data_IF_927571994354
#
_entry.id   IF_927571994354
#
_cell.length_a   1.000
_cell.length_b   1.000
_cell.length_c   1.000
_cell.angle_alpha   90.00
_cell.angle_beta   90.00
_cell.angle_gamma   90.00
#
_symmetry.space_group_name_H-M   'P 1'
#
loop_
_entity.id
_entity.type
_entity.pdbx_description
1 polymer ?
#
# COMPACT_ATOMS: atom_id res chain seq x y z
N UNK A 1 7.74 -8.71 31.00
CA UNK A 1 8.16 -9.41 30.10
C UNK A 1 9.94 -9.64 30.68
N UNK A 2 9.99 -11.00 29.91
CA UNK A 2 11.61 -11.61 30.39
C UNK A 2 12.89 -10.59 29.74
N UNK A 3 13.98 -10.59 30.15
CA UNK A 3 14.60 -10.13 29.81
C UNK A 3 14.99 -10.94 28.46
N UNK A 4 14.91 -12.28 28.08
CA UNK A 4 15.58 -13.20 26.96
C UNK A 4 14.42 -12.79 25.74
N UNK A 5 13.31 -12.59 25.88
CA UNK A 5 11.50 -12.83 25.47
C UNK A 5 12.33 -11.82 23.70
N UNK A 6 11.86 -12.57 22.46
CA UNK A 6 12.37 -12.52 20.87
C UNK A 6 11.16 -12.02 20.94
N UNK A 7 10.15 -12.71 21.30
CA UNK A 7 8.88 -12.89 20.11
C UNK A 7 7.89 -12.26 20.93
N UNK A 8 6.94 -11.58 20.46
CA UNK A 8 5.66 -10.73 21.41
C UNK A 8 4.32 -10.80 20.58
N UNK A 9 3.65 -11.71 20.72
CA UNK A 9 1.68 -11.82 19.71
C UNK A 9 1.24 -11.11 20.35
N UNK A 10 0.60 -10.35 19.88
CA UNK A 10 -0.72 -9.20 20.45
C UNK A 10 -1.91 -9.30 19.27
N UNK A 11 -3.01 -9.71 20.16
CA UNK A 11 -4.41 -9.90 19.40
C UNK A 11 -5.03 -8.82 19.89
N UNK A 12 -5.49 -8.10 18.51
CA UNK A 12 -5.72 -6.46 18.83
C UNK A 12 -6.78 -6.25 17.68
N UNK A 13 -7.41 -4.95 17.89
CA UNK A 13 -8.27 -4.66 16.88
C UNK A 13 -8.22 -2.82 16.96
N UNK A 14 -8.27 -2.31 15.62
CA UNK A 14 -8.22 -1.04 15.07
C UNK A 14 -9.54 -0.33 15.67
N UNK A 15 -9.44 0.50 16.15
CA UNK A 15 -10.58 1.68 16.64
C UNK A 15 -11.25 2.07 15.52
N UNK A 16 -12.44 2.32 15.11
CA UNK A 16 -13.19 3.03 14.08
C UNK A 16 -12.49 4.08 13.81
N UNK A 17 -12.23 5.11 14.78
CA UNK A 17 -11.34 6.27 14.24
C UNK A 17 -10.02 5.83 14.37
N UNK A 18 -9.54 4.82 14.08
CA UNK A 18 -7.92 4.90 13.82
C UNK A 18 -7.31 5.69 12.48
N UNK A 19 -6.44 6.76 13.45
CA UNK A 19 -6.21 8.28 12.51
C UNK A 19 -5.42 7.71 10.91
N UNK A 20 -4.58 6.99 10.80
CA UNK A 20 -3.88 5.97 9.86
C UNK A 20 -5.43 5.71 8.93
N UNK A 21 -6.28 5.32 9.07
CA UNK A 21 -6.91 4.10 8.98
C UNK A 21 -8.03 5.55 7.14
N UNK A 22 -8.08 5.43 6.59
CA UNK A 22 -9.38 6.26 5.99
C UNK A 22 -10.29 5.27 4.83
N UNK A 23 -11.61 5.06 5.66
CA UNK A 23 -12.73 4.29 5.11
C UNK A 23 -13.07 5.19 4.50
N UNK A 24 -13.51 4.76 3.02
CA UNK A 24 -14.42 5.35 2.19
C UNK A 24 -15.43 4.50 1.84
N UNK A 25 -17.43 5.04 1.71
CA UNK A 25 -18.22 4.50 1.39
C UNK A 25 -18.55 4.19 -0.40
N UNK A 26 -19.14 3.62 -0.38
CA UNK A 26 -19.04 3.27 -2.14
C UNK A 26 -19.44 4.34 -2.91
N UNK A 27 -20.34 5.69 -2.37
CA UNK A 27 -20.19 6.87 -2.88
C UNK A 27 -19.14 8.07 -3.08
N UNK A 28 -18.40 7.76 -2.65
CA UNK A 28 -17.00 8.24 -2.13
C UNK A 28 -15.69 7.73 -2.64
N UNK A 29 -16.09 6.48 -3.78
CA UNK A 29 -15.07 5.53 -4.89
C UNK A 29 -15.41 6.35 -6.35
N UNK A 30 -14.28 6.29 -6.84
CA UNK A 30 -14.58 6.35 -8.52
C UNK A 30 -15.70 5.83 -8.84
N UNK A 31 -15.65 4.23 -8.89
CA UNK A 31 -16.52 3.19 -9.39
C UNK A 31 -18.12 3.13 -8.57
N UNK A 32 -18.07 4.12 -7.52
CA UNK A 32 -19.66 4.22 -6.73
C UNK A 32 -20.35 3.41 -6.10
N UNK A 33 -19.63 1.60 -6.51
CA UNK A 33 -20.55 0.51 -6.45
C UNK A 33 -19.45 -0.10 -4.80
N UNK A 34 -18.28 -0.14 -4.77
CA UNK A 34 -17.16 -0.57 -3.60
C UNK A 34 -16.89 0.11 -3.08
N UNK A 35 -16.77 -0.35 -1.33
CA UNK A 35 -15.76 0.80 -0.58
C UNK A 35 -14.67 0.86 -1.16
N UNK A 36 -13.95 1.79 0.04
CA UNK A 36 -12.53 1.99 -0.12
C UNK A 36 -11.75 2.17 0.80
N UNK A 37 -10.45 1.04 1.41
CA UNK A 37 -9.72 1.71 2.63
C UNK A 37 -8.34 1.98 2.13
N UNK A 38 -7.70 2.75 2.44
CA UNK A 38 -6.46 3.07 2.63
C UNK A 38 -5.55 3.47 3.77
N UNK A 39 -4.42 3.64 4.21
CA UNK A 39 -3.84 3.50 5.33
C UNK A 39 -3.24 4.92 4.88
N UNK A 40 -2.76 5.66 5.92
CA UNK A 40 -1.94 6.97 5.78
C UNK A 40 -1.06 6.67 7.16
N UNK A 41 -0.16 5.91 6.95
CA UNK A 41 0.61 6.21 8.92
C UNK A 41 1.98 7.02 9.21
N UNK A 42 1.82 7.83 7.99
CA UNK A 42 3.33 9.22 8.24
C UNK A 42 2.44 10.31 9.06
N UNK A 43 2.93 11.06 9.81
CA UNK A 43 4.48 10.76 10.58
C UNK A 43 4.77 9.80 11.29
N UNK A 44 3.54 9.49 11.86
CA UNK A 44 3.60 8.84 13.65
C UNK A 44 1.83 7.97 13.48
N UNK A 45 1.49 7.63 12.46
CA UNK A 45 0.09 7.41 12.81
C UNK A 45 0.21 5.87 12.59
N UNK A 46 1.01 5.31 12.55
CA UNK A 46 1.55 3.81 12.26
C UNK A 46 0.64 3.08 13.47
N UNK A 47 0.67 3.81 14.55
CA UNK A 47 0.64 2.89 15.60
C UNK A 47 -0.68 3.35 16.34
N UNK A 48 -1.85 3.68 15.58
CA UNK A 48 -2.95 3.91 15.50
C UNK A 48 -3.92 2.39 14.40
N UNK A 49 -3.32 1.67 13.87
CA UNK A 49 -3.76 0.65 13.27
C UNK A 49 -2.81 -0.18 13.17
N UNK A 50 -1.26 -0.69 14.01
CA UNK A 50 -0.50 -1.53 14.77
C UNK A 50 0.23 -1.35 15.89
N UNK A 51 0.29 -1.95 16.73
CA UNK A 51 0.89 -2.20 18.05
C UNK A 51 2.44 -1.95 17.80
N UNK A 52 2.57 -1.07 17.35
CA UNK A 52 4.69 -1.51 17.20
C UNK A 52 5.39 0.19 17.81
N UNK A 53 6.81 -0.08 17.48
CA UNK A 53 7.62 1.09 17.87
C UNK A 53 7.82 2.24 16.51
N UNK A 54 6.72 2.97 16.68
CA UNK A 54 6.60 4.00 15.68
C UNK A 54 7.38 5.44 16.27
N UNK A 55 8.56 4.76 15.22
CA UNK A 55 9.68 5.81 14.84
C UNK A 55 10.54 5.36 13.87
N UNK A 56 10.86 6.89 12.86
CA UNK A 56 11.63 6.58 11.98
C UNK A 56 12.82 5.86 11.94
N UNK A 57 13.45 5.72 13.40
CA UNK A 57 14.72 4.97 13.93
C UNK A 57 14.67 3.62 13.93
N UNK A 58 13.16 3.15 14.17
CA UNK A 58 13.38 1.69 13.86
C UNK A 58 12.62 0.99 13.07
N UNK A 59 13.07 0.31 12.09
CA UNK A 59 13.37 -0.39 10.61
C UNK A 59 13.21 -1.89 10.70
N UNK A 60 12.29 -2.78 10.34
CA UNK A 60 11.55 -3.68 10.18
C UNK A 60 11.47 -4.53 8.83
N UNK A 61 11.39 -5.25 8.77
CA UNK A 61 10.74 -6.07 7.68
C UNK A 61 9.75 -6.73 7.94
N UNK A 62 8.39 -7.31 7.37
CA UNK A 62 7.19 -7.66 7.78
C UNK A 62 6.68 -8.67 6.74
N UNK A 63 5.75 -9.67 7.07
CA UNK A 63 4.85 -10.59 6.51
C UNK A 63 3.36 -10.32 7.21
N UNK A 64 2.60 -10.59 6.09
CA UNK A 64 1.50 -9.94 6.43
C UNK A 64 0.47 -10.99 5.76
N UNK A 65 -0.67 -11.69 6.05
CA UNK A 65 -2.00 -12.28 5.54
C UNK A 65 -3.05 -11.49 6.09
N UNK A 66 -3.78 -11.04 4.72
CA UNK A 66 -4.78 -10.02 5.21
C UNK A 66 -6.02 -11.07 4.13
N UNK A 67 -7.32 -10.82 5.14
CA UNK A 67 -8.06 -11.25 4.62
C UNK A 67 -9.20 -9.67 4.15
N UNK A 68 -10.12 -10.19 2.72
CA UNK A 68 -11.23 -8.89 2.29
C UNK A 68 -11.96 -9.44 1.67
N UNK A 69 -13.11 -8.91 1.52
CA UNK A 69 -14.17 -9.67 0.65
C UNK A 69 -13.65 -10.00 -0.89
N UNK A 70 -14.03 -10.87 -1.52
CA UNK A 70 -13.44 -11.73 -2.04
C UNK A 70 -13.60 -11.39 -3.44
N UNK A 71 -14.41 -9.93 -3.87
CA UNK A 71 -14.30 -9.17 -5.09
C UNK A 71 -13.23 -7.88 -5.11
N UNK A 72 -12.70 -7.69 -3.96
CA UNK A 72 -11.54 -6.94 -3.40
C UNK A 72 -9.91 -6.94 -3.61
N UNK A 73 -9.39 -6.24 -3.88
CA UNK A 73 -8.12 -6.66 -4.05
C UNK A 73 -7.39 -5.94 -3.18
N UNK A 74 -6.32 -6.77 -2.20
CA UNK A 74 -5.51 -6.11 -1.03
C UNK A 74 -4.33 -5.65 -1.35
N UNK A 75 -3.42 -4.38 -1.14
CA UNK A 75 -2.53 -4.45 -1.84
C UNK A 75 -1.70 -3.53 -0.24
N UNK A 76 -0.32 -3.90 -0.14
CA UNK A 76 0.53 -3.31 0.54
C UNK A 76 1.80 -3.11 0.30
N UNK A 77 2.78 -2.34 0.93
CA UNK A 77 3.81 -1.45 0.97
C UNK A 77 5.26 -2.94 0.81
N UNK A 78 4.63 -3.72 -0.45
CA UNK A 78 5.39 -4.87 -0.48
C UNK A 78 5.11 -5.16 -2.11
N UNK A 79 5.90 -6.24 -2.24
CA UNK A 79 5.06 -7.49 -3.43
C UNK A 79 3.69 -7.47 -3.70
N UNK A 80 2.87 -7.26 -4.34
CA UNK A 80 1.38 -7.32 -4.94
C UNK A 80 1.28 -8.17 -6.02
N UNK A 81 -0.25 -8.57 -5.63
CA UNK A 81 -0.81 -9.43 -6.12
C UNK A 81 -1.37 -8.62 -7.58
N UNK A 82 -1.44 -9.04 -8.70
CA UNK A 82 -2.15 -8.34 -10.13
C UNK A 82 -3.56 -8.22 -10.46
N UNK A 83 -4.12 -9.98 -9.40
CA UNK A 83 -5.14 -10.50 -10.17
C UNK A 83 -5.87 -10.21 -8.44
N UNK A 84 -6.80 -10.97 -8.47
CA UNK A 84 -7.81 -10.94 -7.44
C UNK A 84 -7.77 -12.54 -7.20
N UNK A 85 -7.84 -12.58 -5.56
CA UNK A 85 -7.68 -14.06 -5.38
C UNK A 85 -9.17 -14.63 -4.85
N UNK A 86 -9.68 -15.48 -5.39
CA UNK A 86 -11.02 -15.90 -5.33
C UNK A 86 -11.88 -16.13 -3.86
N UNK A 87 -10.72 -16.12 -2.87
CA UNK A 87 -11.27 -16.47 -1.74
C UNK A 87 -10.89 -14.92 -0.70
N UNK A 88 -10.52 -14.12 -1.30
CA UNK A 88 -9.91 -12.79 -0.80
C UNK A 88 -9.00 -13.10 0.29
N UNK A 89 -8.14 -14.30 0.28
CA UNK A 89 -6.87 -14.13 0.59
C UNK A 89 -5.22 -13.63 0.14
N UNK A 90 -4.59 -12.89 0.70
CA UNK A 90 -3.55 -12.42 0.25
C UNK A 90 -2.42 -12.52 1.25
N UNK A 91 -0.70 -12.88 0.94
CA UNK A 91 0.30 -12.76 1.49
C UNK A 91 0.92 -11.59 1.00
N UNK A 92 1.62 -10.88 2.07
CA UNK A 92 2.62 -9.83 1.08
C UNK A 92 4.18 -10.09 2.01
N UNK A 93 5.24 -9.70 1.61
CA UNK A 93 6.61 -10.04 2.07
C UNK A 93 7.39 -8.77 1.91
N UNK A 94 7.61 -7.88 2.95
CA UNK A 94 8.73 -7.05 2.36
C UNK A 94 10.37 -7.41 3.25
N UNK A 95 10.87 -7.56 2.46
CA UNK A 95 12.43 -8.15 2.76
C UNK A 95 12.88 -7.19 2.85
N UNK A 96 13.04 -5.76 2.65
CA UNK A 96 13.52 -5.01 2.87
C UNK A 96 13.32 -4.11 3.98
N UNK A 97 14.09 -4.16 5.23
CA UNK A 97 13.98 -2.87 6.44
C UNK A 97 13.43 -1.70 5.94
N UNK A 98 12.51 -1.18 6.48
CA UNK A 98 10.92 -0.25 6.67
C UNK A 98 11.18 0.46 7.40
N UNK A 99 11.26 1.73 8.01
CA UNK A 99 10.24 2.78 8.88
C UNK A 99 8.81 1.85 9.30
N UNK A 100 8.28 2.46 10.29
CA UNK A 100 6.70 1.77 10.83
C UNK A 100 5.89 2.75 9.67
N UNK A 101 6.24 4.47 9.39
CA UNK A 101 5.57 5.40 8.71
C UNK A 101 5.00 4.63 7.55
N UNK A 102 6.32 3.93 6.70
CA UNK A 102 6.10 3.61 5.36
C UNK A 102 4.95 2.19 5.33
N UNK A 103 4.99 1.32 6.28
CA UNK A 103 3.86 0.38 6.32
C UNK A 103 2.62 1.19 5.17
N UNK A 104 1.96 0.31 4.89
CA UNK A 104 0.80 0.93 3.61
C UNK A 104 -0.20 -0.59 3.47
N UNK A 105 -1.81 0.12 3.79
CA UNK A 105 -2.13 -1.45 3.40
C UNK A 105 -3.30 -0.33 2.32
N UNK A 106 -4.10 -0.97 1.19
CA UNK A 106 -5.14 -0.64 0.51
C UNK A 106 -6.06 -1.51 0.21
N UNK A 107 -7.14 -1.20 0.30
CA UNK A 107 -8.05 -2.30 -0.19
C UNK A 107 -9.17 -1.84 -0.64
N UNK A 108 -9.76 -2.32 -2.13
CA UNK A 108 -10.66 -1.69 -2.80
C UNK A 108 -10.77 -2.13 -4.07
N UNK A 109 -12.06 -1.85 -4.93
CA UNK A 109 -12.41 -2.80 -6.65
C UNK A 109 -10.88 -1.84 -7.45
N UNK A 110 -9.79 -2.92 -7.42
CA UNK A 110 -8.64 -2.18 -8.12
C UNK A 110 -8.60 -2.82 -8.95
N UNK A 111 -7.92 -2.97 -10.06
CA UNK A 111 -7.32 -3.31 -11.77
C UNK A 111 -5.43 -2.61 -11.53
N UNK A 112 -5.01 -3.28 -12.24
CA UNK A 112 -3.61 -3.48 -12.54
C UNK A 112 -3.46 -3.44 -14.02
N UNK A 113 -2.62 -1.53 -14.40
CA UNK A 113 -1.82 -1.96 -15.53
C UNK A 113 -0.45 -1.91 -16.07
N UNK A 114 0.58 -2.47 -16.54
CA UNK A 114 1.52 -2.83 -16.76
C UNK A 114 1.72 -1.46 -17.62
N UNK A 115 2.89 -0.92 -17.14
CA UNK A 115 3.49 0.20 -18.10
C UNK A 115 4.81 -0.27 -18.05
N UNK A 116 5.80 -0.69 -17.37
CA UNK A 116 7.02 -1.53 -18.12
C UNK A 116 7.05 -3.13 -17.32
N UNK A 117 8.62 -3.32 -17.66
CA UNK A 117 8.82 -4.88 -16.63
C UNK A 117 8.83 -4.97 -15.11
N UNK A 118 8.96 -3.16 -14.62
CA UNK A 118 8.92 -2.94 -13.52
C UNK A 118 8.61 -1.93 -13.02
N UNK A 119 7.53 -0.93 -13.51
CA UNK A 119 6.63 -0.55 -13.22
C UNK A 119 5.00 -0.39 -14.26
N UNK A 120 4.12 -0.36 -13.22
CA UNK A 120 2.44 -0.39 -13.31
C UNK A 120 1.93 0.46 -12.58
N UNK A 121 0.61 0.36 -12.97
CA UNK A 121 -0.55 1.37 -12.24
C UNK A 121 -1.55 0.52 -11.39
N UNK A 122 -1.89 0.52 -10.40
CA UNK A 122 -3.33 -0.20 -10.11
C UNK A 122 -3.67 1.50 -9.74
N UNK A 123 -5.15 1.05 -10.06
CA UNK A 123 -6.23 2.21 -9.93
C UNK A 123 -7.54 1.44 -9.94
N UNK A 124 -8.79 2.31 -9.61
CA UNK A 124 -9.93 2.08 -9.86
C UNK A 124 -10.25 1.41 -11.50
N UNK A 125 -10.75 0.71 -11.65
CA UNK A 125 -11.56 0.97 -13.34
C UNK A 125 -11.93 1.89 -14.24
N UNK A 126 -12.74 2.64 -13.46
CA UNK A 126 -13.05 3.84 -14.01
C UNK A 126 -11.72 5.04 -14.12
N UNK A 127 -10.77 5.11 -13.19
CA UNK A 127 -9.77 5.68 -13.42
C UNK A 127 -8.39 4.91 -14.27
N UNK A 128 -8.34 3.93 -14.21
CA UNK A 128 -7.34 3.41 -14.74
C UNK A 128 -6.86 3.20 -15.89
N UNK A 129 -7.41 3.93 -17.21
CA UNK A 129 -7.46 4.32 -18.50
C UNK A 129 -6.71 5.54 -18.27
N UNK A 130 -7.11 6.79 -17.89
CA UNK A 130 -6.52 7.78 -17.77
C UNK A 130 -4.88 8.24 -17.24
N UNK A 131 -5.18 7.14 -15.98
CA UNK A 131 -4.36 7.10 -15.24
C UNK A 131 -3.01 6.45 -15.71
N UNK A 132 -3.19 5.26 -16.72
CA UNK A 132 -1.80 4.76 -17.69
C UNK A 132 -1.73 5.61 -18.30
N UNK A 133 -2.35 6.47 -19.01
CA UNK A 133 -1.95 7.05 -20.20
C UNK A 133 -1.15 8.75 -19.29
N UNK A 134 -1.56 8.91 -18.07
CA UNK A 134 -0.78 9.95 -17.54
C UNK A 134 0.85 9.71 -17.41
N UNK A 135 0.91 8.39 -16.53
CA UNK A 135 1.92 8.24 -15.98
C UNK A 135 2.90 6.94 -17.13
N UNK A 136 2.37 7.61 -18.66
CA UNK A 136 3.27 6.57 -19.47
C UNK A 136 4.67 6.46 -19.21
N UNK A 137 5.37 7.76 -19.10
CA UNK A 137 6.99 7.95 -19.29
C UNK A 137 7.21 7.69 -17.90
N UNK A 138 6.67 6.88 -16.69
CA UNK A 138 7.24 6.48 -15.52
C UNK A 138 7.97 5.62 -15.23
N UNK A 139 8.91 4.98 -16.01
CA UNK A 139 9.88 4.23 -16.48
C UNK A 139 10.86 5.00 -16.97
N UNK A 140 10.70 5.93 -17.65
CA UNK A 140 12.03 6.92 -18.09
C UNK A 140 12.62 8.00 -16.81
N UNK A 141 11.12 7.93 -16.27
CA UNK A 141 11.62 8.59 -14.78
C UNK A 141 12.42 7.92 -13.88
N UNK A 142 11.74 6.77 -13.67
CA UNK A 142 12.83 5.33 -12.45
C UNK A 142 14.28 5.61 -13.35
N UNK A 143 14.43 5.41 -14.60
CA UNK A 143 15.66 4.87 -14.97
C UNK A 143 16.61 6.43 -15.03
N UNK A 144 15.95 7.53 -14.89
CA UNK A 144 17.34 9.37 -15.02
C UNK A 144 17.11 8.95 -13.18
N UNK A 145 16.49 8.47 -12.81
CA UNK A 145 16.65 8.72 -11.52
C UNK A 145 17.60 8.03 -10.92
N UNK A 146 17.75 6.45 -11.37
CA UNK A 146 18.97 5.72 -11.09
C UNK A 146 20.09 5.81 -11.91
N UNK A 147 19.96 6.80 -13.43
CA UNK A 147 21.49 7.74 -13.54
C UNK A 147 21.96 8.49 -12.73
N UNK A 148 20.97 9.14 -11.69
CA UNK A 148 21.48 10.59 -10.81
C UNK A 148 22.23 9.50 -9.56
N UNK A 149 21.14 8.64 -8.99
CA UNK A 149 21.35 8.45 -7.83
C UNK A 149 21.78 7.14 -7.90
N UNK A 150 22.09 6.11 -8.00
CA UNK A 150 22.32 4.62 -8.29
C UNK A 150 21.09 3.86 -8.18
N UNK A 151 21.27 2.47 -8.20
CA UNK A 151 20.04 1.78 -8.66
C UNK A 151 18.79 1.83 -7.40
N UNK A 152 18.15 1.42 -8.54
CA UNK A 152 16.82 1.21 -7.94
C UNK A 152 16.56 0.17 -6.56
N UNK A 153 16.90 0.27 -5.62
CA UNK A 153 17.00 -0.69 -4.41
C UNK A 153 15.77 -1.36 -4.53
N UNK A 154 14.54 -1.53 -4.94
CA UNK A 154 13.24 -1.81 -4.60
C UNK A 154 12.88 -2.87 -6.48
N UNK A 155 12.27 -3.95 -6.03
CA UNK A 155 12.17 -4.33 -7.88
C UNK A 155 11.45 -4.25 -8.60
N UNK A 156 10.27 -3.08 -7.75
CA UNK A 156 9.00 -3.01 -9.01
C UNK A 156 9.09 -1.42 -8.01
N UNK A 157 8.21 -0.87 -8.93
CA UNK A 157 7.94 0.71 -8.82
C UNK A 157 6.36 0.78 -9.47
N UNK A 158 5.26 0.69 -8.06
CA UNK A 158 4.18 0.96 -8.77
C UNK A 158 3.30 1.78 -8.40
N UNK A 159 2.45 2.60 -8.71
CA UNK A 159 1.65 3.51 -8.08
C UNK A 159 0.44 3.06 -7.99
N UNK A 160 -0.60 3.28 -6.99
CA UNK A 160 -1.53 3.45 -6.61
C UNK A 160 -2.23 4.63 -6.61
N UNK A 161 -3.47 4.54 -7.55
CA UNK A 161 -4.64 5.97 -7.52
C UNK A 161 -5.13 5.84 -7.11
N UNK A 162 -5.48 6.42 -5.53
CA UNK A 162 -6.22 6.74 -4.81
C UNK A 162 -7.41 7.67 -5.41
N UNK A 163 -8.62 7.64 -4.48
CA UNK A 163 -10.08 7.91 -4.65
C UNK A 163 -9.56 9.54 -4.79
N UNK A 164 -10.53 10.61 -4.80
CA UNK A 164 -10.64 12.15 -5.08
C UNK A 164 -10.37 12.22 -3.21
N UNK A 165 -11.27 11.27 -2.58
CA UNK A 165 -11.28 12.07 -1.57
C UNK A 165 -9.50 11.86 -0.26
N UNK A 166 -8.65 11.48 -1.14
CA UNK A 166 -7.42 11.34 -0.79
C UNK A 166 -6.93 12.78 -0.52
N UNK A 167 -6.55 13.94 0.36
CA UNK A 167 -5.98 15.05 1.02
C UNK A 167 -4.37 15.49 0.68
N UNK A 168 -3.59 14.21 -0.25
CA UNK A 168 -2.97 14.80 -0.49
C UNK A 168 -2.57 14.70 -1.55
N UNK A 169 -1.68 15.16 -2.31
CA UNK A 169 -1.10 15.02 -3.66
C UNK A 169 -0.80 14.11 -4.53
N UNK A 170 0.51 13.43 -3.69
CA UNK A 170 1.32 12.31 -3.49
C UNK A 170 1.70 11.67 -2.18
N UNK A 171 1.59 10.48 -1.72
CA UNK A 171 2.61 9.82 -0.65
C UNK A 171 2.87 8.79 -1.20
N UNK A 172 4.45 8.50 -0.43
CA UNK A 172 5.66 7.36 -1.87
C UNK A 172 5.74 6.49 -0.33
N UNK A 173 4.95 5.51 -0.65
CA UNK A 173 5.48 3.98 -0.51
C UNK A 173 5.52 3.15 -1.36
N UNK A 174 5.85 1.86 -0.98
CA UNK A 174 6.25 0.85 -1.98
C UNK A 174 4.55 0.16 -1.82
N UNK A 175 4.03 0.86 -3.22
CA UNK A 175 3.15 -0.30 -3.93
C UNK A 175 3.53 -1.09 -4.95
#
# INVERSE_FOLDING_TARGET
MRPDTKVVSLRYRTAPGAAALQWLSPEQTAGREQPFLFTQSQAILARSWIPCQDSPGVRFTYEARVRVPAHLLALMSAENPQQLDPRGEYTFRMQQPIPSYLMALAVGNVEYSSLSTRTGIYAEPATLPTATHEFVDLENMVAAAEELYGPYRWEQYDLLVLPRAFHLGVWKTRV
#
